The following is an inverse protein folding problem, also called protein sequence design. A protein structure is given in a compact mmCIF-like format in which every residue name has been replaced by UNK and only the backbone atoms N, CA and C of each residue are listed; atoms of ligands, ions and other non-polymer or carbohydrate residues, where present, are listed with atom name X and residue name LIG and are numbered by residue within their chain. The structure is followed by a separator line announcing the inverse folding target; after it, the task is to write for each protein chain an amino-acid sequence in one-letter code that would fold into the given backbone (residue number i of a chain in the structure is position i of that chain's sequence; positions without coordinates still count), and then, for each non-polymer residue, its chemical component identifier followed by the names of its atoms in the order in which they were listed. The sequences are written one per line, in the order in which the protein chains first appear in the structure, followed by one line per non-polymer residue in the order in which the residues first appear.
data_IF_100817910282
#
_entry.id   IF_100817910282
#
_cell.length_a   1.000
_cell.length_b   1.000
_cell.length_c   1.000
_cell.angle_alpha   90.00
_cell.angle_beta   90.00
_cell.angle_gamma   90.00
#
_symmetry.space_group_name_H-M   'P 1'
#
loop_
_entity.id
_entity.type
_entity.pdbx_description
1 polymer ?
#
# COMPACT_ATOMS: atom_id res chain seq x y z
N UNK A 1 -3.76 -2.21 52.46
CA UNK A 1 -5.33 -2.32 51.47
C UNK A 1 -5.82 -1.73 50.78
N UNK A 2 -5.35 -0.20 50.54
CA UNK A 2 -5.72 1.19 49.47
C UNK A 2 -5.45 0.37 48.34
N UNK A 3 -4.10 -0.41 48.28
CA UNK A 3 -3.46 -0.65 46.66
C UNK A 3 -4.59 -1.54 45.52
N UNK A 4 -5.01 -1.88 46.56
CA UNK A 4 -5.76 -3.60 45.41
C UNK A 4 -7.31 -3.21 44.90
N UNK A 5 -7.95 -2.09 45.45
CA UNK A 5 -9.29 -1.38 45.09
C UNK A 5 -8.98 -0.49 44.13
N UNK A 6 -7.67 0.48 44.54
CA UNK A 6 -7.22 1.41 43.45
C UNK A 6 -6.37 1.14 42.35
N UNK A 7 -5.78 -0.37 42.11
CA UNK A 7 -5.34 -0.73 40.64
C UNK A 7 -6.16 -1.54 40.11
N UNK A 8 -7.82 -2.02 40.64
CA UNK A 8 -9.00 -2.70 40.10
C UNK A 8 -9.44 -1.40 39.31
N UNK A 9 -9.93 -0.03 39.88
CA UNK A 9 -10.56 0.90 39.53
C UNK A 9 -9.42 1.67 38.17
N UNK A 10 -7.95 1.11 37.97
CA UNK A 10 -7.47 1.53 36.68
C UNK A 10 -7.69 0.68 35.74
N UNK A 11 -7.55 -0.76 35.83
CA UNK A 11 -8.41 -2.31 35.13
C UNK A 11 -9.85 -1.67 34.46
N UNK A 12 -10.55 -1.43 35.24
CA UNK A 12 -11.88 -0.65 34.94
C UNK A 12 -11.82 0.27 34.08
N UNK A 13 -11.08 1.50 34.22
CA UNK A 13 -10.97 2.73 33.47
C UNK A 13 -10.23 2.45 31.93
N UNK A 14 -9.13 1.37 31.91
CA UNK A 14 -8.55 0.76 30.77
C UNK A 14 -9.68 0.14 29.90
N UNK A 15 -10.21 -0.79 30.76
CA UNK A 15 -11.58 -1.55 29.73
C UNK A 15 -12.47 -0.99 29.12
N UNK A 16 -12.75 0.26 30.00
CA UNK A 16 -14.02 0.93 28.80
C UNK A 16 -13.28 2.04 27.79
N UNK A 17 -12.32 2.57 28.20
CA UNK A 17 -11.56 3.50 27.28
C UNK A 17 -11.02 2.21 26.32
N UNK A 18 -10.84 1.11 26.41
CA UNK A 18 -10.40 0.47 25.19
C UNK A 18 -11.71 0.26 24.14
N UNK A 19 -12.72 0.78 24.04
CA UNK A 19 -13.95 0.68 23.45
C UNK A 19 -13.17 2.42 22.40
N UNK A 20 -12.79 2.67 22.65
CA UNK A 20 -12.00 4.10 21.64
C UNK A 20 -10.89 3.69 20.65
N UNK A 21 -10.06 2.35 21.68
CA UNK A 21 -9.04 1.42 20.78
C UNK A 21 -9.71 0.42 19.62
N UNK A 22 -10.59 0.11 20.26
CA UNK A 22 -11.50 -1.00 19.07
C UNK A 22 -12.12 -0.38 17.74
N UNK A 23 -12.84 0.92 18.10
CA UNK A 23 -13.30 1.70 17.05
C UNK A 23 -12.21 2.04 15.93
N UNK A 24 -11.29 2.76 16.44
CA UNK A 24 -9.94 3.45 16.23
C UNK A 24 -9.86 1.81 15.18
N UNK A 25 -9.39 0.92 15.76
CA UNK A 25 -9.04 -0.51 14.65
C UNK A 25 -9.96 -0.77 13.89
N UNK A 26 -11.18 -0.73 14.07
CA UNK A 26 -12.13 -0.88 13.09
C UNK A 26 -12.28 0.22 11.79
N UNK A 27 -12.04 1.63 12.49
CA UNK A 27 -11.78 2.67 11.22
C UNK A 27 -10.42 2.19 10.61
N UNK A 28 -9.52 2.12 10.82
CA UNK A 28 -8.32 1.46 10.00
C UNK A 28 -8.69 0.70 9.14
N UNK A 29 -9.27 -0.44 10.08
CA UNK A 29 -9.75 -1.92 9.21
C UNK A 29 -10.36 -1.34 7.37
N UNK A 30 -11.97 -0.27 7.87
CA UNK A 30 -12.35 -0.25 6.78
C UNK A 30 -11.57 0.76 6.14
N UNK A 31 -10.72 1.73 6.52
CA UNK A 31 -10.41 2.74 5.39
C UNK A 31 -9.09 2.08 4.85
N UNK A 32 -8.52 0.79 5.23
CA UNK A 32 -7.54 0.35 4.54
C UNK A 32 -8.12 -0.62 3.30
N UNK A 33 -9.20 -1.50 3.49
CA UNK A 33 -10.10 -2.22 2.39
C UNK A 33 -10.64 -1.07 1.67
N UNK A 34 -11.10 0.15 2.34
CA UNK A 34 -11.53 1.15 0.96
C UNK A 34 -11.01 1.64 0.03
N UNK A 35 -9.39 1.87 0.49
CA UNK A 35 -7.90 1.94 -0.57
C UNK A 35 -7.56 1.25 -0.95
N UNK A 36 -7.58 -0.11 -1.03
CA UNK A 36 -7.23 -1.20 -1.49
C UNK A 36 -8.47 -1.44 -2.96
N UNK A 37 -9.87 -1.37 -2.40
CA UNK A 37 -10.60 -1.53 -3.45
C UNK A 37 -10.71 -0.25 -4.24
N UNK A 38 -10.03 1.11 -4.19
CA UNK A 38 -10.13 2.47 -4.66
C UNK A 38 -8.65 2.31 -5.37
N UNK A 39 -8.61 1.61 -6.91
CA UNK A 39 -7.93 1.92 -7.93
C UNK A 39 -7.35 2.69 -8.32
N UNK A 40 -8.28 4.03 -8.24
CA UNK A 40 -7.55 5.44 -8.44
C UNK A 40 -6.54 5.50 -7.71
N UNK A 41 -5.88 5.29 -6.57
CA UNK A 41 -4.80 5.60 -6.23
C UNK A 41 -3.43 4.93 -6.75
N UNK A 42 -3.72 3.66 -7.52
CA UNK A 42 -2.64 2.86 -8.20
C UNK A 42 -2.66 3.21 -9.39
N UNK A 43 -3.93 3.60 -10.11
CA UNK A 43 -3.87 4.72 -11.90
C UNK A 43 -3.01 5.92 -11.60
N UNK A 44 -3.47 6.55 -10.83
CA UNK A 44 -2.75 7.85 -10.25
C UNK A 44 -1.08 7.82 -9.88
N UNK A 45 -0.47 6.86 -9.47
CA UNK A 45 0.71 6.56 -9.21
C UNK A 45 1.19 6.16 -10.69
N UNK A 46 0.53 5.48 -11.65
CA UNK A 46 0.95 4.85 -12.91
C UNK A 46 0.98 6.30 -13.76
N UNK A 47 0.06 6.92 -13.76
CA UNK A 47 -0.10 8.10 -14.34
C UNK A 47 0.79 9.46 -14.50
N UNK A 48 1.43 9.29 -13.07
CA UNK A 48 2.06 10.24 -12.53
C UNK A 48 3.63 9.96 -13.12
N UNK A 49 3.99 8.54 -12.94
CA UNK A 49 5.29 7.86 -13.90
C UNK A 49 5.29 8.11 -14.96
N UNK A 50 4.20 7.70 -15.81
CA UNK A 50 3.91 7.83 -17.27
C UNK A 50 4.33 9.72 -17.88
N UNK A 51 3.78 10.47 -16.95
CA UNK A 51 4.04 11.68 -16.69
C UNK A 51 5.63 12.14 -17.04
N UNK A 52 5.76 11.42 -15.87
CA UNK A 52 7.34 11.69 -15.69
C UNK A 52 8.88 11.42 -16.71
N UNK A 53 8.03 9.75 -17.19
CA UNK A 53 8.74 8.89 -18.21
C UNK A 53 8.62 10.44 -19.47
N UNK A 54 7.39 10.48 -19.59
CA UNK A 54 7.72 11.80 -21.53
C UNK A 54 8.29 12.74 -21.38
N UNK A 55 8.29 13.61 -19.50
CA UNK A 55 8.82 14.86 -20.05
C UNK A 55 10.45 14.40 -19.35
N UNK A 56 11.33 13.53 -19.09
CA UNK A 56 12.43 12.91 -18.85
C UNK A 56 12.66 12.79 -20.55
N UNK A 57 11.85 11.91 -21.35
CA UNK A 57 12.07 11.42 -22.89
C UNK A 57 11.87 12.25 -23.97
N UNK A 58 11.55 13.54 -23.75
CA UNK A 58 11.04 14.47 -24.14
C UNK A 58 11.83 14.75 -25.68
N UNK A 59 12.98 15.07 -25.38
CA UNK A 59 13.89 15.46 -26.61
C UNK A 59 14.16 14.27 -27.65
N UNK A 60 14.09 13.02 -27.02
CA UNK A 60 14.15 11.62 -27.36
C UNK A 60 13.09 11.30 -28.36
N UNK A 61 11.86 11.52 -27.57
CA UNK A 61 10.57 11.50 -28.72
C UNK A 61 10.21 12.70 -29.85
N UNK A 62 10.70 14.30 -29.07
CA UNK A 62 10.87 14.85 -30.51
C UNK A 62 11.56 14.61 -31.89
N UNK A 63 12.93 13.71 -31.39
CA UNK A 63 13.95 13.43 -32.39
C UNK A 63 13.30 12.59 -33.19
N UNK A 64 12.90 11.64 -32.44
CA UNK A 64 11.65 9.96 -33.06
C UNK A 64 10.35 10.61 -33.72
N UNK A 65 9.70 11.59 -33.73
CA UNK A 65 9.04 12.58 -34.53
C UNK A 65 9.68 12.94 -35.68
N UNK A 66 10.65 13.51 -35.50
CA UNK A 66 11.24 14.23 -36.68
C UNK A 66 11.79 12.89 -37.86
N UNK A 67 12.02 12.17 -37.33
CA UNK A 67 12.35 11.34 -38.32
C UNK A 67 11.77 10.45 -38.92
N UNK A 68 10.78 10.28 -38.19
CA UNK A 68 8.98 9.52 -38.56
C UNK A 68 8.43 10.60 -40.13
N UNK A 69 8.57 12.12 -39.32
CA UNK A 69 8.23 12.83 -40.70
C UNK A 69 9.11 13.38 -41.87
N UNK A 70 10.82 13.31 -41.67
CA UNK A 70 11.31 13.24 -42.50
C UNK A 70 11.30 11.73 -43.29
N UNK A 71 11.19 10.33 -42.45
CA UNK A 71 10.41 9.18 -43.58
C UNK A 71 9.02 9.31 -43.98
N UNK A 72 8.26 10.16 -44.21
CA UNK A 72 6.96 10.36 -44.62
C UNK A 72 7.39 11.19 -45.80
N UNK A 73 8.13 12.13 -45.86
CA UNK A 73 8.18 12.93 -46.76
C UNK A 73 8.84 12.67 -47.62
N UNK A 74 10.36 12.06 -47.36
CA UNK A 74 10.45 10.59 -48.26
C UNK A 74 9.80 9.92 -49.25
N UNK A 75 9.12 9.43 -48.35
CA UNK A 75 7.68 8.15 -49.33
C UNK A 75 7.27 9.34 -50.25
N UNK A 76 6.33 10.11 -49.49
CA UNK A 76 5.48 11.22 -50.37
C UNK A 76 6.21 11.91 -51.81
N UNK A 77 7.28 12.42 -51.52
CA UNK A 77 8.55 12.60 -52.95
C UNK A 77 8.48 11.65 -53.95
N UNK A 78 8.93 10.65 -53.27
CA UNK A 78 9.20 9.37 -54.37
C UNK A 78 7.45 8.63 -54.50
N UNK A 79 7.07 8.47 -54.36
CA UNK A 79 5.32 8.41 -54.88
C UNK A 79 5.02 9.55 -55.74
N UNK A 80 5.03 10.88 -55.95
CA UNK A 80 4.81 12.12 -56.54
C UNK A 80 5.52 11.93 -57.83
N UNK A 81 6.72 11.37 -58.15
CA UNK A 81 7.63 11.13 -59.12
C UNK A 81 7.41 10.41 -60.51
N UNK A 82 6.29 10.92 -61.01
CA UNK A 82 5.97 9.16 -62.46
C UNK A 82 7.45 9.18 -62.85
N UNK A 83 7.67 7.86 -63.33
CA UNK A 83 8.52 7.22 -64.04
C UNK A 83 9.20 7.81 -65.37
N UNK A 84 8.78 8.97 -65.90
CA UNK A 84 8.42 9.58 -66.62
C UNK A 84 9.53 11.08 -66.35
N UNK A 85 9.18 11.41 -65.53
CA UNK A 85 9.76 12.62 -64.88
C UNK A 85 10.99 12.33 -63.96
N UNK A 86 11.06 11.29 -63.74
CA UNK A 86 12.47 10.53 -63.32
C UNK A 86 13.58 10.90 -64.41
N UNK A 87 13.59 9.98 -65.64
CA UNK A 87 14.13 10.35 -66.86
C UNK A 87 14.43 11.23 -67.38
N UNK A 88 13.11 12.18 -67.55
CA UNK A 88 13.39 13.81 -67.59
C UNK A 88 14.70 14.44 -66.77
N UNK A 89 14.65 13.97 -65.70
CA UNK A 89 15.51 15.10 -64.38
C UNK A 89 17.15 14.31 -65.07
N UNK A 90 17.51 13.04 -65.15
CA UNK A 90 18.29 11.85 -65.39
C UNK A 90 18.85 12.32 -67.03
N UNK A 91 18.05 12.48 -67.66
CA UNK A 91 18.35 13.42 -69.32
C UNK A 91 19.42 14.55 -69.34
N UNK A 92 18.62 15.54 -68.50
CA UNK A 92 18.98 16.80 -68.01
C UNK A 92 20.38 16.89 -67.25
N UNK A 93 20.54 16.42 -66.08
CA UNK A 93 21.91 15.62 -65.51
C UNK A 93 22.82 15.07 -66.44
N UNK A 94 22.87 14.32 -67.28
CA UNK A 94 23.65 13.98 -68.11
C UNK A 94 23.88 14.83 -68.86
N UNK A 95 22.72 15.54 -69.64
CA UNK A 95 23.28 16.86 -70.80
C UNK A 95 24.24 18.02 -69.73
N UNK A 96 24.52 18.50 -68.35
CA UNK A 96 24.84 19.16 -67.93
C UNK A 96 26.40 18.12 -67.62
N UNK A 97 26.53 17.23 -67.17
CA UNK A 97 27.88 16.73 -67.29
C UNK A 97 28.72 16.13 -68.42
N UNK A 98 28.03 16.16 -69.34
CA UNK A 98 28.46 16.45 -70.62
C UNK A 98 29.08 17.64 -70.92
N UNK A 99 28.30 18.86 -70.96
CA UNK A 99 28.58 20.31 -71.01
C UNK A 99 30.31 20.51 -69.70
N UNK A 100 29.80 19.98 -68.51
CA UNK A 100 31.09 20.30 -68.07
C UNK A 100 32.19 19.54 -68.51
N UNK A 101 32.11 18.33 -69.00
CA UNK A 101 33.13 17.81 -69.64
C UNK A 101 33.59 18.22 -70.84
N UNK A 102 33.04 18.69 -71.30
CA UNK A 102 33.38 19.86 -72.38
C UNK A 102 34.52 20.91 -71.68
N UNK A 103 33.42 21.21 -71.22
CA UNK A 103 34.90 22.46 -70.59
C UNK A 103 35.93 21.80 -70.15
N UNK A 104 36.44 20.76 -69.27
CA UNK A 104 37.08 20.19 -68.71
C UNK A 104 38.36 19.88 -69.82
N UNK A 105 37.51 19.32 -70.56
CA UNK A 105 38.60 18.99 -71.67
C UNK A 105 39.35 19.78 -72.14
N UNK A 106 38.85 20.95 -72.41
CA UNK A 106 39.54 22.49 -73.19
C UNK A 106 40.34 22.91 -72.36
N UNK A 107 40.62 22.74 -70.87
CA UNK A 107 41.34 22.73 -69.63
C UNK A 107 42.31 22.28 -69.15
N UNK A 108 42.31 20.56 -70.11
CA UNK A 108 43.34 19.37 -69.75
C UNK A 108 42.80 18.50 -68.38
N UNK A 109 41.63 19.18 -68.40
CA UNK A 109 41.37 18.29 -67.08
C UNK A 109 41.07 17.15 -67.13
N UNK A 110 40.91 15.76 -66.51
CA UNK A 110 40.31 14.65 -66.43
C UNK A 110 38.29 14.53 -66.65
N UNK A 111 38.39 14.17 -67.54
CA UNK A 111 36.56 13.92 -67.85
C UNK A 111 35.76 12.97 -66.50
N UNK A 112 34.94 13.34 -66.47
CA UNK A 112 33.67 13.22 -64.78
C UNK A 112 33.35 11.43 -65.70
N UNK A 113 33.31 10.63 -65.24
CA UNK A 113 32.34 9.86 -65.30
C UNK A 113 30.97 9.76 -65.35
N UNK A 114 30.38 9.66 -66.22
CA UNK A 114 28.66 10.18 -66.17
C UNK A 114 28.06 9.11 -65.53
N UNK A 115 28.25 7.65 -65.70
CA UNK A 115 27.87 6.67 -64.97
C UNK A 115 28.07 6.86 -63.50
N UNK A 116 29.01 6.47 -63.46
CA UNK A 116 29.94 6.98 -61.82
C UNK A 116 28.99 7.83 -61.23
N UNK A 117 29.22 9.19 -61.93
CA UNK A 117 28.33 10.38 -60.64
C UNK A 117 26.99 10.45 -60.93
N UNK A 118 26.55 9.59 -61.80
CA UNK A 118 24.83 9.65 -61.73
C UNK A 118 24.74 8.60 -60.65
N UNK A 119 25.46 7.53 -60.07
CA UNK A 119 25.19 6.82 -59.38
C UNK A 119 25.02 7.77 -57.71
N UNK A 120 26.27 8.48 -57.97
CA UNK A 120 26.42 9.54 -56.31
C UNK A 120 24.95 10.35 -56.65
N UNK A 121 23.80 9.94 -56.06
CA UNK A 121 22.69 10.45 -55.62
C UNK A 121 23.09 11.53 -54.88
N UNK A 122 23.01 12.78 -54.39
CA UNK A 122 22.95 13.65 -53.48
C UNK A 122 21.14 13.12 -52.66
N UNK A 123 21.77 12.85 -51.60
CA UNK A 123 20.58 12.64 -50.70
C UNK A 123 20.48 14.23 -50.01
N UNK A 124 19.00 14.55 -50.87
CA UNK A 124 18.95 15.67 -49.95
C UNK A 124 17.98 15.29 -48.35
N UNK A 125 18.36 13.74 -48.34
CA UNK A 125 18.05 13.36 -46.97
C UNK A 125 18.77 12.89 -46.15
N UNK A 126 20.58 13.06 -46.05
CA UNK A 126 21.49 12.81 -45.29
C UNK A 126 20.93 11.91 -44.06
N UNK A 127 20.05 12.10 -43.19
CA UNK A 127 19.70 12.09 -41.56
C UNK A 127 18.79 10.60 -42.08
N UNK A 128 18.23 10.13 -43.20
CA UNK A 128 17.64 8.84 -43.67
C UNK A 128 18.77 7.75 -44.08
N UNK A 129 19.59 7.64 -43.01
CA UNK A 129 20.60 6.79 -43.19
C UNK A 129 20.21 5.66 -42.12
N UNK A 130 20.07 4.19 -42.50
CA UNK A 130 20.26 3.04 -41.87
C UNK A 130 21.51 3.39 -40.65
N UNK A 131 22.19 3.71 -40.42
CA UNK A 131 23.29 4.19 -39.62
C UNK A 131 22.85 4.92 -38.36
N UNK A 132 22.24 5.82 -39.27
CA UNK A 132 21.52 6.88 -38.41
C UNK A 132 20.31 6.95 -37.69
N UNK A 133 19.85 5.93 -37.93
CA UNK A 133 18.68 5.29 -37.58
C UNK A 133 18.74 4.16 -36.46
N UNK A 134 19.42 3.47 -36.90
CA UNK A 134 20.04 2.52 -35.55
C UNK A 134 20.53 3.31 -34.77
N UNK A 135 21.67 4.51 -34.73
CA UNK A 135 21.81 5.07 -33.98
C UNK A 135 20.97 5.90 -32.38
N UNK A 136 19.79 6.62 -33.65
CA UNK A 136 18.59 6.96 -32.57
C UNK A 136 17.57 5.73 -32.24
N UNK A 137 17.59 4.64 -32.37
CA UNK A 137 17.18 3.74 -32.48
C UNK A 137 17.67 3.13 -30.89
N UNK A 138 19.08 2.87 -30.86
CA UNK A 138 19.76 2.34 -30.04
C UNK A 138 19.97 3.22 -28.63
N UNK A 139 19.61 4.75 -28.89
CA UNK A 139 19.55 5.61 -27.80
C UNK A 139 18.08 5.72 -27.20
N UNK A 140 16.90 5.20 -27.76
CA UNK A 140 15.80 4.99 -27.50
C UNK A 140 15.77 3.35 -26.82
N UNK A 141 16.99 2.70 -26.96
CA UNK A 141 16.37 1.54 -26.68
C UNK A 141 15.62 0.14 -27.34
N UNK A 142 15.50 0.28 -28.57
CA UNK A 142 14.83 -0.10 -29.51
C UNK A 142 15.83 -0.95 -30.45
N UNK A 143 14.84 -2.18 -31.07
CA UNK A 143 16.11 -2.82 -31.77
C UNK A 143 16.76 -2.17 -33.01
N UNK A 144 17.45 -2.69 -33.27
CA UNK A 144 18.70 -2.30 -34.54
C UNK A 144 17.70 -2.61 -36.26
N UNK A 145 17.28 -1.69 -37.09
CA UNK A 145 16.68 -1.92 -38.36
C UNK A 145 17.65 -2.73 -39.07
N UNK A 146 16.55 -3.37 -40.15
CA UNK A 146 17.92 -3.82 -41.84
C UNK A 146 17.82 -2.56 -42.63
N UNK A 147 16.73 -2.03 -42.52
CA UNK A 147 16.48 -1.24 -43.18
C UNK A 147 15.91 0.47 -43.13
N UNK A 148 15.45 1.03 -43.92
CA UNK A 148 15.52 2.73 -43.94
C UNK A 148 13.49 2.78 -43.59
N UNK A 149 12.94 1.55 -43.51
CA UNK A 149 11.80 1.91 -43.12
C UNK A 149 11.54 0.99 -41.40
N UNK A 150 12.75 0.80 -40.72
CA UNK A 150 12.75 1.05 -39.55
C UNK A 150 12.25 2.81 -39.19
N UNK A 151 12.61 3.77 -39.79
CA UNK A 151 12.48 5.12 -39.17
C UNK A 151 10.70 5.36 -38.80
N UNK A 152 9.78 4.52 -39.94
CA UNK A 152 8.62 4.46 -40.13
C UNK A 152 8.13 4.02 -38.47
N UNK A 153 8.41 3.60 -37.56
CA UNK A 153 7.78 3.13 -36.59
C UNK A 153 8.47 3.98 -35.02
N UNK A 154 9.74 4.55 -35.44
CA UNK A 154 10.44 4.55 -34.57
C UNK A 154 9.95 4.81 -33.05
N UNK A 155 8.94 6.51 -33.58
CA UNK A 155 8.35 7.17 -32.82
C UNK A 155 7.19 6.27 -31.92
N UNK A 156 6.33 5.35 -32.61
CA UNK A 156 5.35 4.89 -31.96
C UNK A 156 5.78 3.12 -31.16
N UNK A 157 6.66 2.82 -31.73
CA UNK A 157 7.57 1.95 -31.01
C UNK A 157 8.43 2.51 -29.47
N UNK A 158 8.78 3.48 -29.54
CA UNK A 158 9.13 4.37 -28.30
C UNK A 158 8.01 4.91 -27.31
N UNK A 159 6.94 5.21 -27.78
CA UNK A 159 5.92 5.72 -27.11
C UNK A 159 5.42 4.56 -26.53
N UNK A 160 5.19 3.49 -27.32
CA UNK A 160 4.56 1.99 -26.54
C UNK A 160 5.00 1.72 -25.45
N UNK A 161 6.50 1.82 -25.47
CA UNK A 161 7.22 1.26 -24.60
C UNK A 161 7.50 1.87 -23.50
N UNK A 162 7.38 3.23 -23.36
CA UNK A 162 6.62 4.00 -22.12
C UNK A 162 5.69 3.75 -22.14
N UNK A 163 4.47 3.83 -22.51
CA UNK A 163 3.27 3.51 -22.34
C UNK A 163 3.12 1.98 -21.07
N UNK A 164 4.01 0.98 -22.15
CA UNK A 164 3.94 -0.62 -21.21
C UNK A 164 4.69 -0.73 -19.84
N UNK A 165 5.74 0.66 -20.12
CA UNK A 165 7.23 0.71 -19.05
C UNK A 165 6.10 1.19 -17.71
N UNK A 166 5.32 2.57 -17.71
CA UNK A 166 4.76 2.63 -16.52
C UNK A 166 3.13 2.33 -16.60
N UNK A 167 2.50 2.06 -16.95
CA UNK A 167 1.16 1.78 -17.00
C UNK A 167 0.57 0.13 -16.73
N UNK A 168 2.08 -0.42 -16.57
CA UNK A 168 1.69 -2.13 -16.14
C UNK A 168 0.92 -2.26 -15.22
N UNK A 169 -0.58 -3.17 -15.22
CA UNK A 169 -1.40 -3.88 -14.71
C UNK A 169 -2.58 -2.88 -14.47
N UNK A 170 -2.95 -2.35 -15.39
CA UNK A 170 -4.08 -1.60 -15.85
C UNK A 170 -4.24 -1.60 -17.41
N UNK A 171 -4.82 -2.60 -17.63
CA UNK A 171 -5.59 -2.95 -19.01
C UNK A 171 -6.10 -1.83 -20.10
N UNK A 172 -7.25 -0.98 -18.93
CA UNK A 172 -8.23 0.34 -19.59
C UNK A 172 -7.31 1.28 -20.02
N UNK A 173 -6.09 1.69 -19.16
CA UNK A 173 -4.92 2.54 -18.73
C UNK A 173 -4.20 2.57 -20.25
N UNK A 174 -3.91 1.16 -20.23
CA UNK A 174 -2.74 1.06 -21.55
C UNK A 174 -3.43 1.54 -23.04
N UNK A 175 -4.61 0.38 -23.03
CA UNK A 175 -5.27 0.39 -24.31
C UNK A 175 -5.91 2.15 -24.88
N UNK A 176 -6.13 3.08 -23.42
CA UNK A 176 -6.51 4.25 -23.80
C UNK A 176 -5.52 5.13 -24.58
N UNK A 177 -4.21 5.13 -23.80
CA UNK A 177 -3.00 5.37 -23.89
C UNK A 177 -2.70 5.69 -25.47
N UNK A 178 -2.46 3.96 -25.38
CA UNK A 178 -1.95 3.43 -26.90
C UNK A 178 -2.49 3.93 -27.78
N UNK A 179 -3.81 4.31 -27.83
CA UNK A 179 -5.06 4.73 -29.10
C UNK A 179 -4.50 6.34 -29.49
N UNK A 180 -3.61 6.85 -27.98
CA UNK A 180 -3.29 8.09 -28.70
C UNK A 180 -2.04 8.84 -28.84
N UNK A 181 -1.57 7.99 -29.61
CA UNK A 181 0.00 7.46 -30.16
C UNK A 181 -0.18 8.54 -31.33
N UNK A 182 -1.49 8.82 -31.85
CA UNK A 182 -1.00 9.96 -33.15
C UNK A 182 -1.47 11.78 -32.80
N UNK A 183 -1.83 11.84 -31.49
CA UNK A 183 -2.22 12.96 -30.49
C UNK A 183 -0.75 13.23 -30.18
N UNK A 184 -0.83 15.21 -30.13
CA UNK A 184 0.56 15.85 -29.87
C UNK A 184 0.62 15.21 -28.57
N UNK A 185 1.85 15.40 -27.77
CA UNK A 185 2.09 14.56 -26.91
C UNK A 185 1.61 15.72 -25.74
N UNK A 186 2.01 16.93 -26.23
CA UNK A 186 1.11 18.29 -25.14
C UNK A 186 -0.32 17.83 -25.27
N UNK A 187 -1.03 17.58 -25.90
CA UNK A 187 -2.46 17.01 -25.48
C UNK A 187 -2.78 15.83 -24.53
N UNK A 188 -1.69 14.65 -24.78
CA UNK A 188 -1.51 13.60 -24.46
C UNK A 188 -1.64 13.78 -22.90
N UNK A 189 -0.08 14.55 -22.51
CA UNK A 189 0.19 15.30 -21.27
C UNK A 189 -1.21 15.74 -20.48
N UNK A 190 -1.77 16.36 -21.29
CA UNK A 190 -2.90 17.28 -20.89
C UNK A 190 -4.01 16.55 -20.49
N UNK A 191 -4.21 15.70 -20.93
CA UNK A 191 -5.48 14.46 -20.78
C UNK A 191 -5.06 13.37 -19.40
N UNK A 192 -3.37 13.62 -19.41
CA UNK A 192 -3.02 12.63 -18.30
C UNK A 192 -3.52 13.51 -16.65
N UNK A 193 -3.00 14.42 -16.98
CA UNK A 193 -3.35 15.42 -16.09
C UNK A 193 -4.78 15.82 -15.42
N UNK A 194 -5.55 15.67 -16.33
CA UNK A 194 -6.91 15.89 -16.02
C UNK A 194 -7.55 14.42 -15.75
N UNK A 195 -7.09 13.16 -16.13
CA UNK A 195 -7.67 12.53 -15.47
C UNK A 195 -7.07 11.84 -14.32
N UNK A 196 -5.57 12.03 -13.66
CA UNK A 196 -5.12 12.62 -11.83
C UNK A 196 -6.40 13.11 -11.67
N UNK A 197 -6.81 14.49 -11.97
CA UNK A 197 -7.75 15.71 -11.27
C UNK A 197 -9.08 14.62 -11.26
N UNK A 198 -9.47 13.95 -11.88
CA UNK A 198 -10.64 13.39 -11.97
C UNK A 198 -10.68 12.19 -10.54
N UNK A 199 -9.29 11.44 -10.60
CA UNK A 199 -9.10 10.44 -9.83
C UNK A 199 -9.27 11.53 -8.21
N UNK A 200 -8.51 12.95 -8.54
CA UNK A 200 -8.74 13.40 -7.04
C UNK A 200 -9.74 13.59 -6.36
N UNK A 201 -10.61 13.90 -7.13
CA UNK A 201 -12.44 14.62 -6.80
C UNK A 201 -12.89 13.08 -6.39
N UNK A 202 -12.55 12.09 -6.92
CA UNK A 202 -13.18 10.59 -6.76
C UNK A 202 -13.91 10.63 -5.20
N UNK A 203 -14.74 10.02 -5.11
CA UNK A 203 -15.33 9.39 -3.35
C UNK A 203 -14.66 7.52 -3.32
N UNK A 204 -14.56 7.67 -2.25
CA UNK A 204 -14.39 6.21 -1.99
C UNK A 204 -15.33 5.65 -0.80
N UNK A 205 -15.96 4.49 -0.25
CA UNK A 205 -16.90 4.19 0.21
C UNK A 205 -16.24 3.33 1.51
N UNK A 206 -16.01 4.69 2.38
CA UNK A 206 -16.08 3.75 4.19
C UNK A 206 -17.10 3.47 4.87
N UNK A 207 -17.12 2.74 5.07
CA UNK A 207 -18.56 2.65 6.27
C UNK A 207 -19.96 2.41 5.09
N UNK A 208 -19.70 1.89 4.09
CA UNK A 208 -20.90 2.32 2.90
C UNK A 208 -21.47 3.61 2.95
N UNK A 209 -20.73 4.75 3.31
CA UNK A 209 -20.54 6.40 3.20
C UNK A 209 -19.84 6.82 1.98
N UNK A 210 -19.80 7.22 1.07
CA UNK A 210 -19.26 7.83 0.22
C UNK A 210 -18.80 9.20 0.63
N UNK A 211 -17.12 9.25 0.57
CA UNK A 211 -16.25 9.92 1.58
C UNK A 211 -15.36 10.11 0.64
N UNK A 212 -14.91 11.33 0.46
CA UNK A 212 -14.12 12.00 -0.64
C UNK A 212 -12.90 11.50 -0.42
N UNK A 213 -11.84 11.23 -1.03
CA UNK A 213 -10.47 10.61 -1.38
C UNK A 213 -9.48 11.87 -0.54
N UNK A 214 -10.41 13.41 -0.74
CA UNK A 214 -9.60 14.58 -0.14
C UNK A 214 -10.28 14.76 0.99
N UNK A 215 -10.26 14.95 2.02
CA UNK A 215 -11.30 15.28 3.28
C UNK A 215 -11.12 16.65 3.70
N UNK A 216 -11.92 17.28 3.44
CA UNK A 216 -11.31 19.26 3.37
C UNK A 216 -11.61 19.08 4.93
N UNK A 217 -10.34 19.42 5.30
CA UNK A 217 -10.36 20.07 6.92
C UNK A 217 -10.41 21.59 6.69
N UNK A 218 -11.04 22.21 7.85
CA UNK A 218 -11.40 23.24 8.33
C UNK A 218 -10.68 23.51 9.37
N UNK A 219 -9.18 24.54 9.74
CA UNK A 219 -9.03 25.00 10.93
C UNK A 219 -8.98 26.26 11.36
N UNK A 220 -10.37 27.43 11.44
CA UNK A 220 -10.53 28.44 11.38
C UNK A 220 -10.42 28.87 9.91
N UNK A 221 -9.86 29.94 9.35
CA UNK A 221 -9.73 30.53 8.00
C UNK A 221 -9.15 29.34 6.85
N UNK A 222 -8.33 28.26 7.69
CA UNK A 222 -7.25 27.42 6.73
C UNK A 222 -8.11 26.54 6.16
N UNK A 223 -8.74 26.27 4.92
CA UNK A 223 -9.03 24.94 3.99
C UNK A 223 -8.52 24.31 3.43
N UNK A 224 -8.01 23.35 4.72
CA UNK A 224 -7.05 22.14 3.93
C UNK A 224 -7.70 21.54 3.51
N UNK A 225 -6.92 20.41 3.02
CA UNK A 225 -7.70 19.05 2.37
C UNK A 225 -6.30 17.76 2.86
N UNK A 226 -7.06 17.30 3.47
CA UNK A 226 -6.48 15.76 3.72
C UNK A 226 -6.27 14.56 3.19
N UNK A 227 -5.59 14.14 2.52
CA UNK A 227 -5.77 12.95 1.82
C UNK A 227 -5.63 11.66 2.71
N UNK A 228 -6.86 10.68 2.25
CA UNK A 228 -7.05 9.79 3.09
C UNK A 228 -6.03 8.56 2.86
N UNK A 229 -5.01 8.84 1.96
CA UNK A 229 -3.80 8.13 1.91
C UNK A 229 -2.86 8.47 3.38
N UNK A 230 -2.46 9.82 3.36
CA UNK A 230 -1.69 10.02 4.43
C UNK A 230 -2.21 9.95 5.81
N UNK A 231 -3.22 9.54 5.68
CA UNK A 231 -4.25 9.18 7.29
C UNK A 231 -3.76 7.57 8.01
N UNK A 232 -4.05 7.16 6.37
CA UNK A 232 -3.68 5.77 6.49
C UNK A 232 -2.06 5.76 6.97
N UNK A 233 -1.51 6.05 6.03
CA UNK A 233 0.26 5.80 6.44
C UNK A 233 0.68 6.60 7.68
N UNK A 234 0.25 7.67 8.53
CA UNK A 234 0.22 8.11 9.56
C UNK A 234 -0.23 6.84 10.20
N UNK A 235 -1.44 6.68 10.26
CA UNK A 235 -2.02 5.28 11.01
C UNK A 235 -1.31 3.82 11.11
N UNK A 236 -0.92 3.54 9.80
CA UNK A 236 0.29 2.49 10.42
C UNK A 236 1.54 2.78 10.76
N UNK A 237 2.42 4.28 11.05
CA UNK A 237 3.03 4.46 11.75
C UNK A 237 2.56 4.18 13.81
N UNK A 238 1.72 5.47 13.52
CA UNK A 238 1.27 5.27 15.33
C UNK A 238 0.46 4.31 16.21
N UNK A 239 -0.81 3.89 14.97
CA UNK A 239 -2.14 2.77 15.47
C UNK A 239 -0.62 1.44 15.94
N UNK A 240 -0.45 1.05 15.85
CA UNK A 240 1.13 -0.23 16.10
C UNK A 240 1.48 0.43 17.60
N UNK A 241 2.13 1.60 17.92
CA UNK A 241 2.97 2.00 18.66
C UNK A 241 1.35 2.30 19.88
N UNK A 242 0.65 3.09 19.61
CA UNK A 242 -0.68 2.88 19.95
C UNK A 242 -1.26 1.80 21.43
N UNK A 243 -1.28 0.55 20.16
CA UNK A 243 -1.51 -0.86 20.49
C UNK A 243 -0.65 -1.25 21.67
N UNK A 244 1.09 -1.38 21.43
CA UNK A 244 1.91 -1.93 22.33
C UNK A 244 1.28 -0.84 23.47
N UNK A 245 1.60 0.27 23.45
CA UNK A 245 1.34 1.06 25.34
C UNK A 245 -0.16 0.73 26.06
N UNK A 246 -0.77 0.80 25.03
CA UNK A 246 -2.36 0.30 25.56
C UNK A 246 -2.65 -1.05 26.10
N UNK A 247 -2.12 -1.93 25.35
CA UNK A 247 -2.32 -3.47 25.57
C UNK A 247 -1.24 -3.70 26.60
N UNK A 248 0.17 -3.44 26.64
CA UNK A 248 0.86 -2.98 27.74
C UNK A 248 0.55 -2.42 29.07
N UNK A 249 -0.40 -1.11 28.96
CA UNK A 249 -1.16 -1.00 30.18
C UNK A 249 -1.80 -1.93 31.23
N UNK A 250 -3.19 -2.17 30.00
CA UNK A 250 -3.48 -2.95 30.24
C UNK A 250 -3.36 -4.09 31.09
N UNK A 251 -2.44 -4.84 30.77
CA UNK A 251 -1.29 -6.23 30.93
C UNK A 251 -0.37 -5.86 31.91
N UNK A 252 0.22 -5.17 32.30
CA UNK A 252 0.85 -4.71 33.77
C UNK A 252 0.08 -4.21 34.45
N UNK A 253 -1.03 -3.83 34.31
CA UNK A 253 -2.15 -3.33 35.53
C UNK A 253 -2.87 -4.53 36.14
N UNK A 254 -2.79 -5.33 35.19
CA UNK A 254 -4.16 -6.68 35.33
C UNK A 254 -2.86 -7.52 36.22
N UNK A 255 -1.91 -7.85 35.37
CA UNK A 255 -0.72 -8.21 36.44
C UNK A 255 -0.62 -7.72 37.76
N UNK A 256 -0.44 -6.37 38.20
CA UNK A 256 -0.51 -6.14 39.19
C UNK A 256 -1.33 -6.54 40.64
N UNK A 257 -2.81 -6.38 39.59
CA UNK A 257 -3.88 -6.61 40.51
C UNK A 257 -4.11 -8.08 40.65
N UNK A 258 -3.90 -9.03 39.62
CA UNK A 258 -3.65 -10.65 39.78
C UNK A 258 -2.81 -10.66 40.95
N UNK A 259 -1.33 -10.03 41.35
CA UNK A 259 -0.58 -10.37 42.26
C UNK A 259 -1.18 -9.97 43.53
N UNK A 260 -1.55 -9.02 43.81
CA UNK A 260 -2.66 -7.79 44.98
C UNK A 260 -3.35 -9.27 45.73
N UNK A 261 -4.42 -9.62 44.75
CA UNK A 261 -5.33 -10.58 44.70
C UNK A 261 -4.70 -12.11 45.56
N UNK A 262 -3.45 -12.24 45.21
CA UNK A 262 -2.69 -13.69 45.74
C UNK A 262 -2.25 -12.87 46.99
N UNK A 263 -1.67 -12.30 47.21
CA UNK A 263 -1.16 -11.50 48.66
C UNK A 263 -2.31 -11.28 49.52
N UNK A 264 -3.23 -10.29 49.21
CA UNK A 264 -4.52 -9.90 50.02
C UNK A 264 -5.36 -11.34 50.30
N UNK A 265 -5.03 -12.42 49.62
CA UNK A 265 -6.51 -13.50 49.37
C UNK A 265 -7.57 -12.98 49.94
N UNK A 266 -8.58 -12.01 49.57
CA UNK A 266 -9.21 -11.49 50.16
C UNK A 266 -10.23 -10.83 48.71
N UNK A 267 -10.85 -11.24 47.89
CA UNK A 267 -11.61 -11.37 46.31
C UNK A 267 -12.32 -9.83 47.00
N UNK A 268 -13.21 -9.73 48.07
CA UNK A 268 -14.28 -9.01 48.31
C UNK A 268 -13.77 -7.10 48.56
N UNK A 269 -12.31 -7.46 48.78
CA UNK A 269 -11.47 -5.93 48.73
C UNK A 269 -11.24 -5.54 47.01
N UNK A 270 -11.00 -6.37 46.49
CA UNK A 270 -10.93 -6.31 44.42
C UNK A 270 -12.24 -4.99 44.39
N UNK A 271 -11.82 -4.27 43.44
CA UNK A 271 -12.79 -3.35 43.05
C UNK A 271 -13.66 -4.32 42.03
N UNK A 272 -14.99 -3.97 41.64
CA UNK A 272 -16.08 -4.76 41.05
C UNK A 272 -15.55 -4.64 39.67
N UNK A 273 -15.38 -5.40 38.45
CA UNK A 273 -14.89 -5.43 37.05
C UNK A 273 -15.61 -6.66 36.20
N UNK A 274 -15.89 -6.52 34.94
CA UNK A 274 -15.79 -7.40 33.95
C UNK A 274 -14.85 -8.69 33.88
N UNK A 275 -13.67 -8.15 34.22
CA UNK A 275 -12.25 -9.36 35.05
C UNK A 275 -12.54 -10.12 36.13
N UNK A 276 -13.03 -9.40 37.27
CA UNK A 276 -13.34 -9.89 38.42
C UNK A 276 -14.35 -10.84 38.77
N UNK A 277 -14.22 -12.13 37.71
CA UNK A 277 -15.05 -13.50 37.85
C UNK A 277 -14.48 -14.17 38.53
N UNK A 278 -14.52 -14.79 39.88
CA UNK A 278 -13.76 -15.74 40.40
C UNK A 278 -14.73 -16.61 41.38
N UNK A 279 -14.13 -17.34 41.52
CA UNK A 279 -14.80 -18.72 42.86
C UNK A 279 -15.17 -17.82 44.02
N UNK A 280 -15.52 -17.45 44.92
CA UNK A 280 -15.93 -17.06 46.38
C UNK A 280 -16.87 -17.82 46.82
N UNK A 281 -17.12 -18.39 48.17
CA UNK A 281 -18.05 -18.68 49.21
C UNK A 281 -18.19 -17.70 50.09
N UNK A 282 -18.78 -17.49 50.59
CA UNK A 282 -19.76 -16.19 51.35
C UNK A 282 -20.48 -17.29 52.94
N UNK A 283 -20.29 -17.86 53.32
CA UNK A 283 -20.80 -18.94 54.63
C UNK A 283 -22.19 -17.84 55.07
N UNK A 284 -22.15 -16.37 55.16
CA UNK A 284 -23.68 -16.14 55.16
C UNK A 284 -24.42 -15.72 53.89
N UNK A 285 -24.54 -16.27 52.80
CA UNK A 285 -24.97 -16.46 51.75
C UNK A 285 -24.91 -17.70 51.79
N UNK A 286 -24.80 -18.96 52.36
CA UNK A 286 -25.30 -20.21 52.25
C UNK A 286 -26.69 -20.76 53.09
N UNK A 287 -27.85 -20.98 51.86
CA UNK A 287 -29.19 -21.14 52.09
C UNK A 287 -29.78 -22.97 52.64
N UNK A 288 -28.95 -23.56 52.05
CA UNK A 288 -29.09 -24.95 52.44
C UNK A 288 -27.86 -25.65 53.28
N UNK A 289 -28.26 -26.60 54.30
CA UNK A 289 -27.64 -27.31 55.20
C UNK A 289 -26.24 -28.22 54.13
N UNK A 290 -26.54 -28.36 53.40
CA UNK A 290 -25.80 -29.41 52.45
C UNK A 290 -24.76 -28.37 52.03
N UNK A 291 -24.89 -27.13 51.65
CA UNK A 291 -23.25 -26.12 50.98
C UNK A 291 -22.84 -25.67 52.74
N UNK A 292 -23.72 -25.40 53.82
CA UNK A 292 -23.07 -25.63 54.49
C UNK A 292 -22.07 -26.50 55.28
N UNK A 293 -22.43 -28.08 55.20
CA UNK A 293 -21.59 -29.52 55.84
C UNK A 293 -20.29 -28.93 54.30
N UNK A 294 -20.77 -28.81 52.87
CA UNK A 294 -19.91 -28.48 52.01
C UNK A 294 -18.69 -27.82 52.08
N UNK A 295 -18.87 -26.20 52.54
CA UNK A 295 -18.04 -25.41 53.28
C UNK A 295 -17.53 -25.69 54.25
N UNK A 296 -18.04 -26.16 55.45
CA UNK A 296 -17.25 -26.72 56.36
C UNK A 296 -16.11 -27.66 56.15
N UNK A 297 -16.75 -28.96 54.96
CA UNK A 297 -15.75 -29.88 54.64
C UNK A 297 -14.53 -29.39 54.13
N UNK A 298 -14.41 -28.33 52.58
CA UNK A 298 -13.56 -27.62 52.65
C UNK A 298 -13.03 -26.85 53.40
N UNK A 299 -13.23 -26.19 54.76
CA UNK A 299 -12.28 -25.31 55.55
C UNK A 299 -11.69 -26.65 56.05
N UNK A 300 -12.31 -27.93 56.37
CA UNK A 300 -11.06 -29.25 56.78
C UNK A 300 -10.02 -29.34 56.35
N UNK A 301 -10.12 -29.24 54.91
CA UNK A 301 -9.21 -29.93 53.79
C UNK A 301 -10.00 -31.06 52.90
N UNK A 302 -11.27 -31.35 52.97
CA UNK A 302 -11.61 -32.97 52.27
C UNK A 302 -11.31 -32.43 50.69
N UNK A 303 -10.28 -33.69 50.33
CA UNK A 303 -9.81 -33.73 48.75
C UNK A 303 -11.20 -33.61 47.89
N UNK A 304 -12.09 -34.25 47.98
CA UNK A 304 -13.56 -35.16 47.17
C UNK A 304 -14.10 -33.45 46.83
N UNK A 305 -14.72 -32.54 47.81
CA UNK A 305 -15.23 -31.52 48.11
C UNK A 305 -14.37 -30.40 47.15
N UNK A 306 -13.02 -30.03 47.62
CA UNK A 306 -12.23 -29.43 46.60
C UNK A 306 -11.84 -29.54 45.58
N UNK A 307 -12.11 -30.96 45.11
CA UNK A 307 -11.84 -31.35 43.60
C UNK A 307 -13.06 -31.32 42.86
N UNK A 308 -14.08 -31.24 43.36
CA UNK A 308 -15.66 -31.01 42.94
C UNK A 308 -15.56 -29.58 42.33
N UNK A 309 -15.40 -28.55 43.63
CA UNK A 309 -14.93 -27.36 43.96
C UNK A 309 -14.10 -26.42 42.81
N UNK A 310 -13.28 -26.98 42.61
CA UNK A 310 -12.23 -26.35 41.73
C UNK A 310 -12.38 -26.47 40.44
N UNK A 311 -13.42 -27.30 39.53
CA UNK A 311 -13.94 -27.58 38.78
C UNK A 311 -15.05 -25.86 37.76
N UNK A 312 -15.62 -25.57 39.08
CA UNK A 312 -16.31 -24.55 39.00
C UNK A 312 -15.20 -23.08 38.99
N UNK A 313 -14.24 -23.18 39.70
CA UNK A 313 -13.04 -22.32 39.56
C UNK A 313 -12.43 -22.22 37.93
N UNK A 314 -12.58 -23.42 37.68
CA UNK A 314 -12.09 -23.42 36.38
C UNK A 314 -12.11 -23.04 35.02
N UNK A 315 -13.54 -23.09 35.44
CA UNK A 315 -15.38 -22.40 34.40
C UNK A 315 -15.04 -21.10 34.21
N UNK A 316 -14.74 -20.44 35.77
CA UNK A 316 -14.45 -19.33 36.11
C UNK A 316 -13.36 -18.47 35.38
N UNK A 317 -12.13 -19.11 35.54
CA UNK A 317 -10.88 -18.51 34.67
C UNK A 317 -11.17 -18.59 33.46
N UNK A 318 -12.20 -19.41 32.61
CA UNK A 318 -11.85 -19.91 31.38
C UNK A 318 -13.03 -18.95 30.79
N UNK A 319 -14.09 -18.12 31.49
CA UNK A 319 -14.73 -17.25 31.01
C UNK A 319 -13.87 -15.86 31.06
N UNK A 320 -13.15 -16.23 32.12
CA UNK A 320 -12.27 -14.33 32.14
C UNK A 320 -11.23 -14.52 31.23
N UNK A 321 -10.41 -15.46 31.15
CA UNK A 321 -9.50 -15.64 30.37
C UNK A 321 -10.32 -15.71 28.72
N UNK A 322 -11.21 -15.61 28.27
CA UNK A 322 -11.81 -15.67 26.77
C UNK A 322 -12.32 -14.44 26.95
N UNK A 323 -12.89 -13.58 28.06
CA UNK A 323 -13.22 -12.07 27.61
C UNK A 323 -11.88 -11.25 27.57
N UNK A 324 -10.70 -11.62 27.78
CA UNK A 324 -9.48 -10.47 27.83
C UNK A 324 -9.52 -11.34 26.54
N UNK A 325 -9.30 -12.39 26.02
CA UNK A 325 -8.66 -12.50 24.28
C UNK A 325 -9.64 -12.12 23.52
N UNK A 326 -10.94 -11.86 23.86
CA UNK A 326 -11.70 -11.26 23.01
C UNK A 326 -11.49 -9.68 22.64
N UNK A 327 -11.54 -9.32 23.50
CA UNK A 327 -10.94 -7.84 24.12
C UNK A 327 -9.45 -7.84 23.16
N UNK A 328 -8.73 -8.46 23.63
CA UNK A 328 -7.00 -8.07 23.05
C UNK A 328 -6.97 -8.56 21.52
N UNK A 329 -8.35 -9.47 21.18
CA UNK A 329 -8.42 -9.41 19.19
C UNK A 329 -9.32 -8.54 18.94
N UNK A 330 -9.89 -8.18 19.45
CA UNK A 330 -11.04 -6.66 18.82
C UNK A 330 -10.05 -5.45 18.82
N UNK A 331 -9.39 -5.29 19.73
CA UNK A 331 -7.82 -4.33 19.71
C UNK A 331 -7.49 -4.27 18.33
N UNK A 332 -6.74 -5.73 17.75
CA UNK A 332 -5.68 -5.68 17.51
C UNK A 332 -5.84 -6.43 15.89
N UNK A 333 -6.95 -7.39 16.19
CA UNK A 333 -7.09 -8.41 14.67
C UNK A 333 -7.00 -7.37 13.59
N UNK A 334 -8.57 -6.16 13.37
CA UNK A 334 -9.29 -5.47 12.89
C UNK A 334 -8.16 -4.63 11.83
N UNK A 335 -7.22 -3.71 13.18
CA UNK A 335 -6.18 -3.23 12.29
C UNK A 335 -4.87 -4.11 11.81
N UNK A 336 -4.59 -4.87 12.26
CA UNK A 336 -3.37 -5.55 11.41
C UNK A 336 -3.86 -6.39 10.05
N UNK A 337 -5.70 -6.99 10.25
CA UNK A 337 -6.13 -7.56 9.11
C UNK A 337 -6.13 -5.88 8.03
N UNK A 338 -6.25 -5.24 8.28
CA UNK A 338 -6.37 -3.74 7.72
C UNK A 338 -4.56 -3.65 7.22
N UNK A 339 -3.97 -3.51 7.93
CA UNK A 339 -2.22 -3.37 7.33
C UNK A 339 -1.85 -4.41 6.62
N UNK A 340 -2.26 -5.89 6.59
CA UNK A 340 -1.85 -7.10 5.85
C UNK A 340 -2.53 -7.10 4.19
N UNK A 341 -3.86 -5.91 3.71
CA UNK A 341 -4.47 -5.56 3.01
C UNK A 341 -3.35 -4.77 1.86
N UNK A 342 -2.81 -3.87 2.55
CA UNK A 342 -2.02 -3.34 1.95
C UNK A 342 -0.81 -3.26 2.02
N UNK A 343 -0.61 -4.49 2.54
CA UNK A 343 1.07 -4.70 3.01
C UNK A 343 2.06 -4.19 1.43
N UNK A 344 2.05 -5.11 0.09
CA UNK A 344 2.49 -4.53 -0.66
C UNK A 344 3.21 -3.27 -1.16
N UNK A 345 1.94 -2.53 -0.71
CA UNK A 345 2.41 -1.02 -0.65
C UNK A 345 2.94 -0.12 0.38
N UNK A 346 3.53 -1.36 1.37
CA UNK A 346 4.76 -0.47 2.24
C UNK A 346 5.81 -0.72 2.28
N UNK A 347 6.40 0.34 2.94
CA UNK A 347 8.14 0.72 2.84
C UNK A 347 8.69 -0.38 4.17
N UNK A 348 9.96 -1.04 4.28
CA UNK A 348 10.78 -1.44 4.73
C UNK A 348 10.40 -1.32 6.19
N UNK A 349 10.36 0.32 6.23
CA UNK A 349 10.30 0.87 7.67
C UNK A 349 8.95 0.71 7.85
N UNK A 350 8.01 0.68 7.47
CA UNK A 350 6.81 0.15 7.94
C UNK A 350 6.34 -1.01 8.28
N UNK A 351 6.75 -1.66 7.92
CA UNK A 351 7.04 -3.05 7.72
C UNK A 351 7.33 -3.54 9.24
N UNK A 352 8.40 -2.97 9.35
CA UNK A 352 9.69 -3.33 10.79
C UNK A 352 9.00 -2.79 11.80
N UNK A 353 8.05 -1.65 11.74
CA UNK A 353 7.23 -1.12 12.92
C UNK A 353 6.40 -2.15 13.39
N UNK A 354 5.05 -2.25 12.22
CA UNK A 354 4.44 -3.61 12.32
C UNK A 354 4.94 -4.58 13.08
N UNK A 355 6.34 -5.45 12.43
CA UNK A 355 6.22 -6.50 12.95
C UNK A 355 7.02 -6.37 14.32
N UNK A 356 7.32 -5.25 14.89
CA UNK A 356 8.24 -5.15 15.87
C UNK A 356 7.07 -5.28 17.00
N UNK A 357 5.89 -4.27 16.69
CA UNK A 357 5.18 -3.97 17.70
C UNK A 357 4.25 -4.73 17.89
N UNK A 358 3.70 -5.97 16.68
CA UNK A 358 2.88 -7.13 16.61
C UNK A 358 3.63 -7.90 17.79
N UNK A 359 5.18 -8.11 17.31
CA UNK A 359 5.80 -9.14 18.21
C UNK A 359 5.60 -8.60 19.89
N UNK A 360 5.87 -7.42 20.11
CA UNK A 360 5.60 -6.95 21.74
C UNK A 360 4.13 -7.50 22.22
N UNK A 361 3.26 -7.07 21.51
CA UNK A 361 1.90 -7.19 21.65
C UNK A 361 1.72 -8.50 22.00
N UNK A 362 2.39 -9.41 21.53
CA UNK A 362 2.23 -10.80 21.58
C UNK A 362 2.86 -11.50 23.16
N UNK A 363 4.33 -11.10 23.38
CA UNK A 363 4.58 -11.07 24.23
C UNK A 363 3.64 -10.71 26.08
N UNK A 364 3.53 -9.58 25.54
CA UNK A 364 2.36 -8.91 26.14
C UNK A 364 1.12 -9.52 26.50
N UNK A 365 0.77 -10.19 25.32
CA UNK A 365 -1.05 -11.01 25.68
C UNK A 365 -0.77 -12.44 26.30
N UNK A 366 0.61 -12.97 26.13
CA UNK A 366 0.98 -14.35 26.73
C UNK A 366 1.89 -14.15 27.95
N UNK A 367 2.48 -12.86 28.70
CA UNK A 367 2.32 -12.54 29.76
C UNK A 367 0.89 -12.26 30.79
N UNK A 368 0.16 -11.56 30.03
CA UNK A 368 -0.93 -11.23 30.76
C UNK A 368 -1.81 -12.80 30.91
N UNK A 369 -1.80 -13.78 30.52
CA UNK A 369 -2.61 -14.83 30.42
C UNK A 369 -1.82 -16.05 31.43
N UNK A 370 -0.71 -15.64 31.26
CA UNK A 370 0.15 -16.63 32.38
C UNK A 370 -0.22 -15.94 33.94
N UNK A 371 0.04 -14.80 33.78
CA UNK A 371 -0.72 -14.16 35.29
C UNK A 371 -2.05 -14.38 35.43
N UNK A 372 -3.07 -14.63 34.43
CA UNK A 372 -4.27 -15.44 35.23
C UNK A 372 -4.41 -16.71 34.85
N UNK A 373 -3.61 -17.48 34.09
CA UNK A 373 -3.37 -18.91 35.03
C UNK A 373 -2.95 -18.91 36.09
N UNK A 374 -1.82 -18.16 36.76
CA UNK A 374 -1.76 -18.36 38.15
C UNK A 374 -2.98 -18.44 39.12
N UNK A 375 -3.92 -18.22 39.14
CA UNK A 375 -4.99 -17.88 39.93
C UNK A 375 -6.48 -19.14 39.30
N UNK A 376 -5.65 -19.75 38.29
CA UNK A 376 -7.18 -20.53 37.56
C UNK A 376 -7.80 -21.60 38.53
N UNK A 377 -7.31 -22.29 39.90
CA UNK A 377 -7.74 -23.02 40.35
C UNK A 377 -7.85 -22.81 41.96
N UNK A 378 -7.80 -21.06 42.01
CA UNK A 378 -8.27 -20.80 43.60
C UNK A 378 -9.56 -20.22 44.00
N UNK A 379 -10.02 -20.95 44.70
CA UNK A 379 -11.53 -20.93 45.70
C UNK A 379 -11.28 -19.48 46.54
N UNK A 380 -11.82 -18.59 46.67
CA UNK A 380 -11.66 -17.55 48.06
C UNK A 380 -12.84 -18.22 48.99
N UNK A 381 -12.69 -17.69 50.48
CA UNK A 381 -13.64 -17.71 51.08
C UNK A 381 -13.39 -16.31 51.91
N UNK A 382 -14.63 -16.02 52.32
CA UNK A 382 -15.11 -14.83 53.07
C UNK A 382 -15.13 -14.94 54.69
N UNK A 383 -14.96 -15.63 55.34
CA UNK A 383 -14.69 -15.54 56.62
C UNK A 383 -13.53 -14.68 57.18
N UNK A 384 -13.61 -14.45 58.24
CA UNK A 384 -12.71 -12.98 58.71
C UNK A 384 -11.28 -13.54 58.59
N UNK A 385 -10.11 -12.44 58.55
CA UNK A 385 -8.89 -12.88 58.07
C UNK A 385 -7.80 -13.86 57.85
N UNK A 386 -8.38 -15.05 57.35
CA UNK A 386 -7.86 -15.55 56.69
C UNK A 386 -8.45 -16.66 55.62
N UNK A 387 -8.56 -15.97 54.41
CA UNK A 387 -9.58 -16.09 52.93
C UNK A 387 -9.38 -17.36 52.59
N UNK A 388 -7.88 -18.61 52.46
CA UNK A 388 -7.72 -19.32 51.41
C UNK A 388 -7.58 -20.55 52.27
N UNK A 389 -8.09 -21.30 51.38
CA UNK A 389 -7.31 -23.09 51.12
C UNK A 389 -7.19 -23.10 49.86
N UNK A 390 -5.57 -23.70 49.71
CA UNK A 390 -5.22 -23.91 48.26
C UNK A 390 -5.67 -23.20 46.73
#
# INVERSE_FOLDING_TARGET
MEHLSEVGKRVERLLYSSVLIILASFFFYFLSSAITLDNNGLKKTMLTGFIEGINESRESLDVAKVLQGKYKQYVDDNKKKTDAQKKEEEDKKRLEIKNINKSRVKLGLPEINIEKKLEEKPSSYDDLDVKNINLIRSKLGLKNSLSIEGAKDVYNEFYYSLVYKNLYGDKDLINTYLSKVDLPINEVLIDAKNSIKIFDSGSVKVFDVDTPIQIPFSLGDMKSKVSLYNIESAGIIFMPVLLVIWIGSLSMTRIREVYYIKKVKNIAKSYPHILNIYYFIDRDMLESQKEIDDFNRMRIGDPATIKQNRSISVICFLFRAGVILTLLLLMTAPFYLGALRIFNSLNIFNLMILFVCGFINIIQSMSLLAAEFSIFRKIFFTEGQANEYI
#
